data_IF_164113053453
#
_entry.id   IF_164113053453
#
_cell.length_a   1.000
_cell.length_b   1.000
_cell.length_c   1.000
_cell.angle_alpha   90.00
_cell.angle_beta   90.00
_cell.angle_gamma   90.00
#
_symmetry.space_group_name_H-M   'P 1'
#
loop_
_entity.id
_entity.type
_entity.pdbx_description
1 polymer ?
#
# COMPACT_ATOMS: atom_id res chain seq x y z
N UNK A 1 -16.45 9.06 -26.56
CA UNK A 1 -16.21 10.40 -25.81
C UNK A 1 -14.97 10.20 -24.77
N UNK A 2 -15.32 9.05 -23.83
CA UNK A 2 -14.65 8.63 -22.87
C UNK A 2 -13.72 7.88 -23.06
N UNK A 3 -13.80 6.84 -24.30
CA UNK A 3 -12.66 6.32 -24.80
C UNK A 3 -11.07 7.38 -25.02
N UNK A 4 -11.24 8.08 -25.48
CA UNK A 4 -9.83 9.08 -25.29
C UNK A 4 -9.40 8.98 -23.79
N UNK A 5 -9.85 8.92 -23.02
CA UNK A 5 -8.98 8.69 -21.55
C UNK A 5 -8.06 7.54 -21.23
N UNK A 6 -8.45 6.41 -22.33
CA UNK A 6 -7.82 5.07 -22.31
C UNK A 6 -6.57 5.15 -22.44
N UNK A 7 -5.93 5.94 -23.15
CA UNK A 7 -5.02 6.56 -23.59
C UNK A 7 -4.15 7.31 -22.53
N UNK A 8 -4.52 7.28 -21.46
CA UNK A 8 -3.94 7.88 -19.92
C UNK A 8 -4.08 6.68 -18.96
N UNK A 9 -4.66 5.38 -19.60
CA UNK A 9 -4.36 4.57 -18.24
C UNK A 9 -2.99 4.15 -18.08
N UNK A 10 -1.69 4.55 -18.69
CA UNK A 10 -0.58 3.82 -17.77
C UNK A 10 0.36 5.16 -17.06
N UNK A 11 -0.46 6.78 -17.33
CA UNK A 11 -0.03 7.82 -16.30
C UNK A 11 -0.73 7.54 -14.86
N UNK A 12 -2.60 7.20 -15.31
CA UNK A 12 -3.23 7.30 -14.14
C UNK A 12 -2.83 5.93 -12.93
N UNK A 13 -2.46 5.12 -13.77
CA UNK A 13 -1.99 3.43 -13.00
C UNK A 13 -0.82 4.20 -12.02
N UNK A 14 0.46 5.32 -12.95
CA UNK A 14 1.23 5.52 -11.91
C UNK A 14 0.39 6.53 -10.75
N UNK A 15 -0.30 7.38 -11.05
CA UNK A 15 -0.71 8.21 -10.01
C UNK A 15 -1.36 7.48 -9.06
N UNK A 16 -2.45 6.02 -9.33
CA UNK A 16 -2.88 5.49 -8.11
C UNK A 16 -1.74 5.07 -7.29
N UNK A 17 -0.75 4.28 -8.14
CA UNK A 17 0.21 3.78 -7.02
C UNK A 17 0.85 4.80 -6.45
N UNK A 18 1.36 6.03 -6.82
CA UNK A 18 2.08 7.07 -5.72
C UNK A 18 1.31 7.37 -4.88
N UNK A 19 -0.30 7.67 -4.72
CA UNK A 19 -1.10 7.96 -3.88
C UNK A 19 -1.52 7.01 -2.46
N UNK A 20 -1.68 5.80 -3.55
CA UNK A 20 -1.43 4.39 -2.53
C UNK A 20 -0.50 4.36 -1.65
N UNK A 21 0.77 4.43 -2.31
CA UNK A 21 2.46 4.83 -1.67
C UNK A 21 2.07 5.82 -0.54
N UNK A 22 1.64 6.90 -0.98
CA UNK A 22 2.08 7.97 0.04
C UNK A 22 1.12 7.49 1.35
N UNK A 23 -0.50 7.12 0.97
CA UNK A 23 -1.25 6.31 2.29
C UNK A 23 -0.73 5.91 2.99
N UNK A 24 -0.27 4.28 2.38
CA UNK A 24 0.15 3.68 3.55
C UNK A 24 1.69 3.56 4.08
N UNK A 25 2.90 4.53 3.01
CA UNK A 25 3.48 5.18 4.07
C UNK A 25 3.39 6.08 5.18
N UNK A 26 2.50 6.91 5.36
CA UNK A 26 1.53 7.34 6.22
C UNK A 26 1.36 6.53 7.65
N UNK A 27 0.99 5.77 7.17
CA UNK A 27 0.35 4.74 8.11
C UNK A 27 1.82 4.32 9.28
N UNK A 28 2.89 4.56 8.35
CA UNK A 28 4.15 3.62 8.77
C UNK A 28 5.13 4.54 9.24
N UNK A 29 5.18 5.98 8.99
CA UNK A 29 5.43 7.26 9.88
C UNK A 29 4.78 7.88 10.76
N UNK A 30 3.76 7.16 10.87
CA UNK A 30 2.73 7.77 12.18
C UNK A 30 3.35 6.70 13.74
N UNK A 31 2.83 5.38 13.14
CA UNK A 31 3.59 3.93 13.86
C UNK A 31 5.35 4.17 14.34
N UNK A 32 6.36 4.64 13.53
CA UNK A 32 7.77 4.59 13.70
C UNK A 32 8.21 6.00 14.42
N UNK A 33 7.72 7.30 13.11
CA UNK A 33 7.97 8.32 13.40
C UNK A 33 7.15 8.90 14.60
N UNK A 34 5.84 8.67 14.92
CA UNK A 34 4.96 9.47 15.72
C UNK A 34 4.54 10.63 14.63
N UNK A 35 4.54 11.11 13.82
CA UNK A 35 4.04 11.67 12.32
C UNK A 35 3.63 10.84 11.64
N UNK A 36 2.17 11.57 11.20
CA UNK A 36 0.96 12.48 11.72
C UNK A 36 0.94 11.69 12.91
N UNK A 37 0.72 12.60 14.11
CA UNK A 37 0.08 12.10 15.35
C UNK A 37 -1.46 10.94 15.34
N UNK A 38 -1.11 10.06 16.43
CA UNK A 38 -2.35 9.31 15.78
C UNK A 38 -2.38 8.62 17.25
N UNK A 39 -3.63 8.50 17.90
CA UNK A 39 -4.39 7.87 19.11
C UNK A 39 -4.35 5.98 19.22
N UNK A 40 -3.57 5.49 19.88
CA UNK A 40 -4.63 3.95 19.79
C UNK A 40 -3.32 3.22 18.80
N UNK A 41 -2.21 3.26 18.51
CA UNK A 41 -1.27 2.88 17.62
C UNK A 41 -0.64 2.06 18.73
N UNK A 42 0.00 0.85 17.87
CA UNK A 42 0.70 -0.05 18.67
C UNK A 42 2.20 0.11 19.53
N UNK A 43 2.47 -0.14 20.30
CA UNK A 43 3.51 0.05 20.68
C UNK A 43 4.78 -0.57 19.44
N UNK A 44 6.00 0.14 19.25
CA UNK A 44 6.97 -0.53 18.55
C UNK A 44 7.70 -1.90 19.04
N UNK A 45 7.72 -2.77 18.93
CA UNK A 45 8.72 -4.03 19.56
C UNK A 45 8.69 -5.21 18.62
N UNK A 46 8.56 -6.38 18.61
CA UNK A 46 8.84 -7.48 18.17
C UNK A 46 7.40 -7.83 17.64
N UNK A 47 6.73 -7.66 18.22
CA UNK A 47 5.14 -8.51 17.65
C UNK A 47 4.76 -7.93 17.04
N UNK A 48 3.74 -8.62 15.99
CA UNK A 48 3.41 -8.66 14.81
C UNK A 48 2.83 -7.02 14.52
N UNK A 49 2.11 -7.09 15.53
CA UNK A 49 1.72 -5.24 15.60
C UNK A 49 2.18 -4.23 15.56
N UNK A 50 3.58 -4.79 16.52
CA UNK A 50 4.73 -3.84 17.09
C UNK A 50 5.72 -3.28 15.30
N UNK A 51 5.84 -4.66 14.57
CA UNK A 51 6.85 -4.87 13.47
C UNK A 51 5.74 -4.13 11.92
N UNK A 52 4.40 -3.51 12.42
CA UNK A 52 3.35 -3.22 11.18
C UNK A 52 4.22 -1.83 10.63
N UNK A 53 4.36 -0.68 11.66
CA UNK A 53 5.00 0.20 10.91
C UNK A 53 5.83 0.46 10.30
N UNK A 54 7.31 -0.57 10.55
CA UNK A 54 8.39 -0.55 9.81
C UNK A 54 7.98 -1.29 8.55
N UNK A 55 6.86 -2.37 8.40
CA UNK A 55 6.90 -2.99 7.22
C UNK A 55 5.63 -1.95 6.00
N UNK A 56 4.93 -1.10 7.10
CA UNK A 56 4.58 -0.16 6.02
C UNK A 56 5.68 0.72 5.69
N UNK A 57 6.09 1.37 6.15
CA UNK A 57 7.04 2.45 6.25
C UNK A 57 8.23 2.00 4.76
N UNK A 58 8.48 0.58 4.73
CA UNK A 58 9.33 -0.24 4.01
C UNK A 58 8.80 -0.31 2.71
N UNK A 59 7.86 -0.95 3.07
CA UNK A 59 6.96 -1.60 1.55
C UNK A 59 6.32 -0.49 0.91
N UNK A 60 5.37 0.77 1.45
CA UNK A 60 5.02 1.85 1.09
C UNK A 60 6.31 2.45 0.44
N UNK A 61 7.14 2.46 0.79
CA UNK A 61 8.36 3.42 0.34
C UNK A 61 8.69 2.97 -1.18
N UNK A 62 8.97 1.44 -1.11
CA UNK A 62 9.43 0.92 -2.43
C UNK A 62 8.27 1.08 -3.42
N UNK A 63 6.97 1.03 -2.93
CA UNK A 63 5.73 0.75 -3.36
C UNK A 63 5.72 2.42 -4.13
N UNK A 64 5.84 3.88 -3.23
CA UNK A 64 5.70 4.51 -3.93
C UNK A 64 6.37 5.01 -4.97
N UNK A 65 8.12 5.12 -5.01
CA UNK A 65 8.69 5.47 -6.09
C UNK A 65 8.92 4.51 -7.26
N UNK A 66 7.93 3.19 -6.56
CA UNK A 66 7.54 2.20 -7.87
C UNK A 66 9.48 1.08 -7.74
N UNK A 67 9.94 0.93 -7.25
CA UNK A 67 11.16 -0.08 -6.99
C UNK A 67 10.60 -1.20 -6.68
N UNK A 68 10.90 -2.53 -7.32
CA UNK A 68 10.30 -3.98 -7.16
C UNK A 68 8.63 -3.49 -7.10
N UNK A 69 8.38 -3.52 -7.76
CA UNK A 69 6.95 -2.89 -7.63
C UNK A 69 6.00 -4.06 -7.61
N UNK A 70 6.49 -4.95 -8.27
CA UNK A 70 5.41 -6.15 -8.47
C UNK A 70 5.67 -7.22 -7.27
N UNK A 71 6.98 -7.55 -7.01
CA UNK A 71 7.25 -8.17 -5.85
C UNK A 71 7.00 -7.66 -4.15
N UNK A 72 6.95 -6.02 -4.09
CA UNK A 72 6.85 -5.27 -3.21
C UNK A 72 5.42 -4.94 -3.07
N UNK A 73 4.37 -5.19 -4.41
CA UNK A 73 2.58 -5.04 -4.04
C UNK A 73 2.31 -6.63 -3.57
N UNK A 74 2.94 -7.80 -4.07
CA UNK A 74 2.51 -8.85 -3.70
C UNK A 74 2.69 -8.89 -1.85
N UNK A 75 3.79 -8.36 -1.55
CA UNK A 75 4.05 -8.73 0.01
C UNK A 75 3.09 -7.76 0.64
N UNK A 76 2.50 -6.25 0.05
CA UNK A 76 1.75 -5.74 0.95
C UNK A 76 0.52 -5.80 0.68
N UNK A 77 -0.12 -6.75 -0.03
CA UNK A 77 -1.10 -7.38 -0.54
C UNK A 77 -1.60 -8.66 0.96
N UNK A 78 -0.53 -8.99 0.79
CA UNK A 78 -0.27 -10.53 1.75
C UNK A 78 0.06 -9.39 3.11
N UNK A 79 0.00 -8.49 3.30
CA UNK A 79 0.53 -7.99 4.78
C UNK A 79 -1.09 -7.31 5.14
N UNK A 80 -1.94 -6.74 3.96
CA UNK A 80 -3.12 -5.98 4.01
C UNK A 80 -3.94 -7.11 4.38
N UNK A 81 -3.80 -8.53 3.45
CA UNK A 81 -5.04 -9.36 4.18
C UNK A 81 -5.13 -9.81 5.73
N UNK A 82 -3.68 -9.73 6.16
CA UNK A 82 -3.13 -10.84 7.77
C UNK A 82 -3.87 -9.62 8.37
N UNK A 83 -3.51 -8.27 8.10
CA UNK A 83 -3.73 -7.09 9.19
C UNK A 83 -5.24 -7.25 9.38
N UNK A 84 -6.16 -6.83 7.72
CA UNK A 84 -7.45 -7.37 8.35
C UNK A 84 -8.38 -8.28 9.08
N UNK A 85 -7.44 -9.41 8.68
CA UNK A 85 -7.82 -10.53 9.71
C UNK A 85 -7.72 -10.43 10.88
N UNK A 86 -6.60 -9.82 11.92
CA UNK A 86 -6.07 -10.23 13.15
C UNK A 86 -6.61 -9.20 13.28
N UNK A 87 -6.69 -7.55 13.01
CA UNK A 87 -7.04 -6.53 13.83
C UNK A 87 -8.82 -5.87 13.37
N UNK A 88 -9.53 -6.04 12.55
CA UNK A 88 -10.60 -5.88 11.77
C UNK A 88 -11.55 -7.23 12.09
N UNK A 89 -11.35 -8.28 11.87
CA UNK A 89 -12.16 -9.17 11.17
C UNK A 89 -12.78 -9.98 12.77
N UNK A 90 -12.09 -9.35 13.49
CA UNK A 90 -12.91 -10.14 14.90
C UNK A 90 -13.91 -8.79 15.53
N UNK A 91 -14.15 -7.75 14.95
CA UNK A 91 -14.64 -6.49 15.33
C UNK A 91 -15.92 -6.51 15.00
N UNK A 92 -16.18 -7.44 13.97
CA UNK A 92 -17.49 -7.74 13.03
C UNK A 92 -17.24 -7.73 12.10
N UNK A 93 -18.27 -8.09 10.83
CA UNK A 93 -18.68 -9.20 9.95
C UNK A 93 -18.09 -7.85 8.59
N UNK A 94 -18.97 -6.78 8.99
CA UNK A 94 -18.81 -5.78 7.87
C UNK A 94 -17.84 -4.81 8.05
N UNK A 95 -17.02 -4.26 6.90
CA UNK A 95 -15.63 -3.65 6.95
C UNK A 95 -16.42 -2.37 6.93
N UNK A 96 -17.22 -2.14 7.17
CA UNK A 96 -18.17 -0.23 7.37
C UNK A 96 -17.66 -0.22 8.74
N UNK A 97 -17.88 -1.25 9.60
CA UNK A 97 -18.51 -1.13 11.13
C UNK A 97 -17.06 -1.76 11.44
N UNK A 98 -16.11 -2.53 11.15
CA UNK A 98 -15.13 -3.09 11.74
C UNK A 98 -14.05 -2.03 11.66
N UNK A 99 -13.99 -1.22 10.85
CA UNK A 99 -13.01 0.21 10.56
C UNK A 99 -11.65 -0.52 9.58
N UNK A 100 -12.33 -1.94 9.29
CA UNK A 100 -11.28 -2.19 8.02
C UNK A 100 -11.25 -2.33 6.30
N UNK A 101 -12.44 -0.97 6.18
CA UNK A 101 -12.41 -0.72 4.77
C UNK A 101 -11.48 -0.36 3.87
N UNK A 102 -10.52 0.57 4.55
CA UNK A 102 -9.31 0.68 3.75
C UNK A 102 -8.00 -0.39 3.86
N UNK A 103 -7.75 -0.63 4.60
CA UNK A 103 -6.75 -2.18 4.41
C UNK A 103 -7.31 -3.41 3.76
N UNK A 104 -8.72 -2.94 3.43
CA UNK A 104 -9.28 -4.07 2.86
C UNK A 104 -8.97 -4.04 1.03
N UNK A 105 -9.35 -2.53 1.47
CA UNK A 105 -9.12 -1.78 -0.50
C UNK A 105 -7.47 -1.90 -0.63
N UNK A 106 -6.73 -1.72 0.52
CA UNK A 106 -5.79 -2.08 -0.32
C UNK A 106 -4.96 -3.09 -0.27
N UNK A 107 -5.47 -4.30 0.11
CA UNK A 107 -4.90 -5.54 0.10
C UNK A 107 -5.41 -5.55 -1.56
N UNK A 108 -6.27 -5.52 -2.34
CA UNK A 108 -6.82 -5.75 -3.57
C UNK A 108 -5.97 -4.46 -4.41
N UNK A 109 -6.35 -3.43 -4.06
CA UNK A 109 -5.14 -2.22 -4.90
C UNK A 109 -3.71 -2.79 -5.19
N UNK A 110 -3.38 -3.27 -3.92
CA UNK A 110 -1.71 -3.81 -4.15
C UNK A 110 -1.78 -5.47 -4.86
N UNK A 111 -2.91 -5.90 -5.05
CA UNK A 111 -2.98 -7.26 -5.40
C UNK A 111 -2.98 -7.05 -7.25
N UNK A 112 -4.06 -5.92 -7.90
CA UNK A 112 -3.99 -5.42 -8.94
C UNK A 112 -2.67 -4.71 -9.58
N UNK A 113 -1.58 -4.22 -8.48
CA UNK A 113 -0.11 -4.15 -9.42
C UNK A 113 0.83 -4.75 -9.34
N UNK A 114 0.46 -6.23 -8.63
CA UNK A 114 0.98 -7.70 -8.81
C UNK A 114 0.97 -7.89 -10.35
N UNK A 115 -0.24 -7.72 -10.94
CA UNK A 115 -0.23 -8.00 -12.69
C UNK A 115 -0.06 -6.97 -13.59
N UNK A 116 -0.72 -5.33 -13.17
CA UNK A 116 -0.31 -4.22 -13.47
C UNK A 116 1.02 -3.69 -14.26
N UNK A 117 1.55 -3.72 -12.75
CA UNK A 117 3.18 -3.16 -12.72
C UNK A 117 3.09 -2.07 -12.52
N UNK A 118 4.35 -1.50 -12.37
CA UNK A 118 4.23 0.04 -12.09
C UNK A 118 3.93 1.46 -12.49
N UNK A 119 3.68 0.93 -13.76
CA UNK A 119 3.53 2.72 -14.33
C UNK A 119 4.69 2.92 -14.81
N UNK A 120 4.40 3.99 -15.70
CA UNK A 120 5.77 4.17 -16.49
C UNK A 120 6.39 5.79 -15.70
N UNK A 121 5.82 5.81 -14.46
CA UNK A 121 6.23 7.25 -13.78
C UNK A 121 7.06 6.22 -12.75
N UNK A 122 8.34 5.35 -12.86
CA UNK A 122 8.72 4.78 -11.69
C UNK A 122 10.06 4.16 -11.86
N UNK A 123 10.83 3.99 -10.78
CA UNK A 123 12.20 3.58 -10.82
C UNK A 123 12.14 2.21 -12.14
N UNK A 124 11.21 1.38 -11.20
CA UNK A 124 11.48 0.02 -12.52
C UNK A 124 11.60 0.35 -13.75
N UNK A 125 10.35 1.26 -14.43
CA UNK A 125 10.20 1.74 -16.00
C UNK A 125 11.68 2.36 -16.31
N UNK A 126 11.95 3.21 -15.25
CA UNK A 126 13.56 4.08 -15.53
C UNK A 126 14.20 3.30 -15.50
N UNK A 127 14.49 2.00 -15.09
CA UNK A 127 15.47 1.22 -15.08
C UNK A 127 15.45 0.45 -16.81
N UNK A 128 14.13 -0.03 -16.76
CA UNK A 128 14.39 -0.63 -18.03
C UNK A 128 14.79 -0.13 -19.39
N UNK A 129 14.70 1.28 -19.30
CA UNK A 129 14.67 2.06 -20.20
C UNK A 129 16.69 2.10 -20.60
N UNK A 130 16.97 2.20 -19.51
CA UNK A 130 18.95 1.75 -19.66
C UNK A 130 19.26 0.70 -19.87
N UNK A 131 18.68 -0.58 -19.95
CA UNK A 131 19.49 -1.64 -20.29
C UNK A 131 18.45 -2.29 -21.67
#
# INVERSE_FOLDING_TARGET
MFDRFSAYQPQLLSVLRIVTGLLFVSHGTAKVLGFPAMEGLPPPGLSLAGLSGPLELILGTLFLIGLFTRPVAFLASGFAAVAYWMVHAGQGAFPILNGGELIALYCFVFLYFVAAGPGPWSVDAAMRKRA
#
